data_IF_652441829140
#
_entry.id   IF_652441829140
#
_cell.length_a   1.000
_cell.length_b   1.000
_cell.length_c   1.000
_cell.angle_alpha   90.00
_cell.angle_beta   90.00
_cell.angle_gamma   90.00
#
_symmetry.space_group_name_H-M   'P 1'
#
loop_
_entity.id
_entity.type
_entity.pdbx_description
1 polymer ?
#
# COMPACT_ATOMS: atom_id res chain seq x y z
N UNK A 1 4.47 23.37 2.82
CA UNK A 1 4.87 22.59 3.83
C UNK A 1 3.76 21.03 4.35
N UNK A 2 2.43 22.13 4.63
CA UNK A 2 1.59 20.96 5.46
C UNK A 2 1.11 20.44 4.40
N UNK A 3 0.66 20.53 2.70
CA UNK A 3 0.51 19.38 1.83
C UNK A 3 1.02 18.53 1.46
N UNK A 4 2.85 18.61 2.08
CA UNK A 4 3.41 17.39 1.66
C UNK A 4 3.13 16.48 2.58
N UNK A 5 3.00 17.10 3.70
CA UNK A 5 3.08 16.30 5.39
C UNK A 5 1.54 15.24 5.14
N UNK A 6 0.67 15.64 4.57
CA UNK A 6 -0.66 15.32 4.43
C UNK A 6 -1.19 14.16 3.13
N UNK A 7 -0.06 14.38 2.22
CA UNK A 7 -0.53 13.64 0.96
C UNK A 7 0.84 12.30 1.51
N UNK A 8 2.01 12.20 2.39
CA UNK A 8 3.09 11.44 2.95
C UNK A 8 2.17 10.57 3.95
N UNK A 9 1.44 11.28 4.68
CA UNK A 9 0.88 10.35 5.82
C UNK A 9 -0.69 9.48 4.92
N UNK A 10 -1.34 10.44 4.05
CA UNK A 10 -2.33 9.55 3.18
C UNK A 10 -1.73 8.20 2.74
N UNK A 11 -0.94 8.27 2.08
CA UNK A 11 0.06 7.22 0.90
C UNK A 11 0.36 5.99 1.66
N UNK A 12 1.36 6.50 3.17
CA UNK A 12 1.55 5.55 4.12
C UNK A 12 0.55 4.79 5.04
N UNK A 13 -0.47 5.37 5.04
CA UNK A 13 -1.47 4.96 5.61
C UNK A 13 -2.70 4.15 4.70
N UNK A 14 -2.46 4.18 3.33
CA UNK A 14 -3.20 3.09 2.49
C UNK A 14 -2.37 2.13 2.28
N UNK A 15 -0.74 2.08 2.60
CA UNK A 15 0.12 0.71 2.17
C UNK A 15 0.27 0.24 3.70
N UNK A 16 -0.17 0.84 4.72
CA UNK A 16 -0.54 0.07 6.06
C UNK A 16 -1.90 -0.36 6.12
N UNK A 17 -2.84 0.04 5.79
CA UNK A 17 -4.11 -0.82 5.35
C UNK A 17 -3.92 -2.21 4.52
N UNK A 18 -3.38 -2.35 3.74
CA UNK A 18 -2.81 -3.32 2.60
C UNK A 18 -1.75 -4.58 3.05
N UNK A 19 -1.00 -3.79 3.76
CA UNK A 19 -0.37 -4.42 4.74
C UNK A 19 -1.29 -5.55 5.71
N UNK A 20 -2.14 -4.81 6.35
CA UNK A 20 -3.00 -5.49 7.58
C UNK A 20 -4.05 -6.84 6.75
N UNK A 21 -4.37 -6.33 6.06
CA UNK A 21 -5.18 -7.19 4.98
C UNK A 21 -4.50 -8.27 4.46
N UNK A 22 -3.27 -8.18 4.14
CA UNK A 22 -2.47 -9.45 3.55
C UNK A 22 -2.23 -9.98 4.97
N UNK A 23 -1.59 -9.52 5.73
CA UNK A 23 -1.31 -10.11 6.97
C UNK A 23 -2.30 -11.46 7.63
N UNK A 24 -4.06 -10.52 7.72
CA UNK A 24 -4.95 -11.16 8.15
C UNK A 24 -5.21 -12.36 6.88
N UNK A 25 -4.96 -12.43 5.67
CA UNK A 25 -5.19 -13.18 4.50
C UNK A 25 -3.91 -14.57 4.63
N UNK A 26 -2.72 -14.06 4.77
CA UNK A 26 -1.89 -15.06 5.35
C UNK A 26 -2.36 -15.89 6.76
N UNK A 27 -2.75 -15.17 7.72
CA UNK A 27 -2.98 -15.95 9.17
C UNK A 27 -4.23 -16.79 8.68
N UNK A 28 -5.34 -16.98 7.69
CA UNK A 28 -6.39 -17.94 7.50
C UNK A 28 -5.63 -18.96 6.45
N UNK A 29 -4.77 -18.59 5.80
CA UNK A 29 -3.86 -19.73 4.92
C UNK A 29 -4.24 -20.95 5.04
N UNK A 30 -4.19 -21.64 6.50
CA UNK A 30 -4.06 -22.82 6.91
C UNK A 30 -5.71 -23.64 6.61
N UNK A 31 -6.65 -23.15 5.80
CA UNK A 31 -7.87 -23.64 5.45
C UNK A 31 -8.41 -23.91 3.95
N UNK A 32 -7.66 -22.37 3.00
CA UNK A 32 -8.44 -22.37 1.92
C UNK A 32 -7.60 -22.05 0.92
N UNK A 33 -8.20 -22.20 -0.63
CA UNK A 33 -7.63 -21.81 -1.86
C UNK A 33 -7.26 -20.38 -1.69
N UNK A 34 -6.77 -19.34 -0.91
CA UNK A 34 -6.82 -18.12 -0.58
C UNK A 34 -5.56 -17.18 -1.67
N UNK A 35 -4.86 -17.99 -2.37
CA UNK A 35 -3.89 -17.93 -3.49
C UNK A 35 -4.43 -16.79 -4.86
N UNK A 36 -5.64 -16.62 -4.51
CA UNK A 36 -6.08 -15.56 -5.79
C UNK A 36 -6.05 -14.37 -4.86
N UNK A 37 -6.69 -14.15 -3.81
CA UNK A 37 -6.86 -12.79 -3.18
C UNK A 37 -5.94 -12.54 -2.25
N UNK A 38 -4.90 -13.47 -2.11
CA UNK A 38 -3.51 -13.28 -1.34
C UNK A 38 -2.58 -12.67 -2.40
N UNK A 39 -2.42 -13.13 -3.55
CA UNK A 39 -1.73 -12.60 -4.66
C UNK A 39 -2.13 -11.16 -5.45
N UNK A 40 -3.89 -11.15 -5.02
CA UNK A 40 -4.68 -9.67 -5.72
C UNK A 40 -3.86 -8.61 -4.43
N UNK A 41 -3.85 -8.96 -3.32
CA UNK A 41 -3.43 -8.04 -2.24
C UNK A 41 -1.75 -7.53 -2.25
N UNK A 42 -1.19 -8.95 -2.23
CA UNK A 42 -0.05 -8.38 -3.14
C UNK A 42 0.54 -7.33 -4.13
N UNK A 43 0.00 -7.72 -5.30
CA UNK A 43 -0.10 -6.80 -6.50
C UNK A 43 -0.31 -5.17 -6.06
N UNK A 44 -1.81 -5.44 -5.48
CA UNK A 44 -2.30 -3.96 -4.81
C UNK A 44 -1.28 -3.25 -3.60
N UNK A 45 -0.35 -3.90 -2.98
CA UNK A 45 0.57 -3.24 -2.57
C UNK A 45 1.51 -2.52 -3.25
N UNK A 46 2.12 -3.38 -3.72
CA UNK A 46 3.27 -3.19 -4.72
C UNK A 46 2.76 -1.88 -5.70
N UNK A 47 1.31 -1.50 -6.41
CA UNK A 47 1.26 -0.60 -6.96
C UNK A 47 0.88 0.43 -5.79
N UNK A 48 0.68 0.20 -4.70
CA UNK A 48 0.31 1.67 -3.93
C UNK A 48 1.64 2.13 -3.41
N UNK A 49 2.91 1.08 -3.14
CA UNK A 49 4.01 1.47 -3.25
C UNK A 49 5.01 2.34 -4.25
N UNK A 50 4.38 2.05 -5.35
CA UNK A 50 5.13 2.85 -6.65
C UNK A 50 4.37 3.97 -6.87
N UNK A 51 2.93 4.05 -6.41
CA UNK A 51 2.24 5.35 -6.55
C UNK A 51 2.54 6.46 -5.48
N UNK A 52 3.19 5.74 -4.31
CA UNK A 52 3.29 6.85 -2.80
C UNK A 52 5.29 7.38 -3.62
N UNK A 53 5.67 6.56 -3.74
CA UNK A 53 6.95 6.88 -4.12
C UNK A 53 7.11 7.98 -5.47
N UNK A 54 6.00 7.88 -6.59
CA UNK A 54 5.87 8.74 -7.59
C UNK A 54 5.23 10.37 -7.09
N UNK A 55 3.84 9.97 -6.36
CA UNK A 55 3.79 11.14 -5.82
C UNK A 55 4.62 12.47 -4.61
N UNK A 56 5.13 11.71 -4.27
CA UNK A 56 6.35 12.17 -3.29
C UNK A 56 7.43 13.14 -4.42
N UNK A 57 7.86 12.15 -5.00
CA UNK A 57 8.95 12.91 -6.30
C UNK A 57 8.42 13.86 -7.25
N UNK A 58 7.15 13.75 -7.54
CA UNK A 58 6.48 14.89 -7.86
C UNK A 58 6.59 16.09 -7.35
N UNK A 59 5.88 15.87 -6.00
CA UNK A 59 6.17 17.40 -5.31
C UNK A 59 7.42 17.81 -4.62
N UNK A 60 8.36 16.82 -4.77
CA UNK A 60 9.94 17.31 -4.64
C UNK A 60 10.40 18.06 -5.85
N UNK A 61 10.10 17.52 -7.33
CA UNK A 61 10.46 17.96 -7.92
C UNK A 61 10.21 19.26 -8.47
N UNK A 62 8.62 19.57 -7.98
CA UNK A 62 7.91 20.92 -8.40
C UNK A 62 8.03 22.18 -7.34
N UNK A 63 9.26 21.74 -6.33
CA UNK A 63 9.37 22.67 -5.14
C UNK A 63 10.60 23.27 -5.62
#
# INVERSE_FOLDING_TARGET
>A
MNKLKSIVAYEWKSIGAILLFTFVSISRWLEHDYDFYFCLLIISLIISIFRAVFNILVIITDL
#
